data_IF_085350630515
#
_entry.id   IF_085350630515
#
_cell.length_a   1.000
_cell.length_b   1.000
_cell.length_c   1.000
_cell.angle_alpha   90.00
_cell.angle_beta   90.00
_cell.angle_gamma   90.00
#
_symmetry.space_group_name_H-M   'P 1'
#
loop_
_entity.id
_entity.type
_entity.pdbx_description
1 polymer ?
#
# COMPACT_ATOMS: atom_id res chain seq x y z
N UNK A 1 -2.13 -1.10 20.81
CA UNK A 1 -2.12 -0.16 20.18
C UNK A 1 -1.46 0.07 18.51
N UNK A 2 -1.96 0.14 17.21
CA UNK A 2 -1.35 -0.28 16.06
C UNK A 2 -2.17 0.16 14.95
N UNK A 3 -1.85 0.69 14.16
CA UNK A 3 -2.88 1.23 12.69
C UNK A 3 -2.78 -0.30 11.71
N UNK A 4 -4.15 -0.35 11.40
CA UNK A 4 -4.08 -2.34 11.44
C UNK A 4 -3.82 -1.94 9.98
N UNK A 5 -3.37 -1.07 8.79
CA UNK A 5 -2.97 -0.85 7.56
C UNK A 5 -2.26 0.46 7.64
N UNK A 6 -1.20 0.14 6.76
CA UNK A 6 -0.12 1.63 6.71
C UNK A 6 0.65 1.70 5.11
N UNK A 7 0.66 2.91 4.62
CA UNK A 7 0.61 3.20 3.21
C UNK A 7 2.10 3.60 3.14
N UNK A 8 3.22 3.30 2.47
CA UNK A 8 4.54 4.08 2.44
C UNK A 8 4.16 4.39 0.74
N UNK A 9 4.57 5.25 0.39
CA UNK A 9 4.55 5.78 -0.86
C UNK A 9 6.28 6.48 -1.45
N UNK A 10 6.75 5.96 -1.75
CA UNK A 10 8.13 6.55 -1.95
C UNK A 10 8.15 7.17 -3.56
N UNK A 11 8.18 8.12 -4.05
CA UNK A 11 7.60 8.95 -4.95
C UNK A 11 9.20 8.76 -6.05
N UNK A 12 10.58 9.05 -5.12
CA UNK A 12 11.29 8.63 -6.13
C UNK A 12 11.80 7.13 -7.10
N UNK A 13 11.41 6.66 -6.36
CA UNK A 13 11.41 5.21 -7.20
C UNK A 13 10.02 4.77 -7.82
N UNK A 14 9.34 5.78 -7.21
CA UNK A 14 7.71 5.47 -8.15
C UNK A 14 6.83 3.96 -7.41
N UNK A 15 7.32 3.90 -6.61
CA UNK A 15 6.65 3.00 -5.11
C UNK A 15 6.03 3.16 -4.39
N UNK A 16 4.85 2.29 -4.35
CA UNK A 16 4.05 2.42 -3.59
C UNK A 16 3.55 0.91 -2.79
N UNK A 17 4.04 0.56 -1.03
CA UNK A 17 3.43 -0.52 -0.52
C UNK A 17 2.57 -0.01 0.61
N UNK A 18 1.70 -1.33 0.36
CA UNK A 18 0.57 -1.09 1.72
C UNK A 18 1.18 -2.68 2.46
N UNK A 19 1.06 -1.92 3.66
CA UNK A 19 1.17 -2.91 5.03
C UNK A 19 0.60 -3.26 5.94
N UNK A 20 0.20 -4.63 6.47
CA UNK A 20 -0.83 -5.08 7.61
C UNK A 20 -0.42 -5.78 8.53
N UNK A 21 -1.32 -5.10 9.98
CA UNK A 21 -0.51 -5.68 11.00
C UNK A 21 -1.05 -6.59 10.91
N UNK A 22 -0.40 -7.88 11.25
CA UNK A 22 -0.89 -9.42 11.25
C UNK A 22 0.42 -9.96 12.68
N UNK A 23 -0.87 -10.26 13.93
CA UNK A 23 0.03 -11.03 15.01
C UNK A 23 1.03 -10.08 15.64
N UNK A 24 0.40 -8.70 15.64
CA UNK A 24 2.12 -7.52 16.02
C UNK A 24 3.09 -7.38 14.62
N UNK A 25 3.03 -8.18 13.84
CA UNK A 25 4.19 -7.67 12.78
C UNK A 25 3.31 -6.49 11.57
N UNK A 26 4.08 -5.72 11.08
CA UNK A 26 3.87 -5.58 10.23
C UNK A 26 4.18 -6.03 8.77
N UNK A 27 3.46 -6.72 8.02
CA UNK A 27 3.71 -7.45 6.28
C UNK A 27 3.16 -6.93 5.24
N UNK A 28 3.50 -6.75 4.49
CA UNK A 28 3.80 -6.65 2.86
C UNK A 28 2.13 -7.41 2.12
N UNK A 29 1.23 -6.30 2.32
CA UNK A 29 0.05 -6.61 1.54
C UNK A 29 -0.46 -6.92 0.16
N UNK A 30 0.72 -5.64 -0.16
CA UNK A 30 0.47 -5.26 -1.70
C UNK A 30 2.07 -4.52 -1.86
N UNK A 31 2.02 -4.04 -3.30
CA UNK A 31 3.42 -3.55 -3.55
C UNK A 31 3.36 -3.35 -5.03
N UNK A 32 3.59 -2.36 -5.71
CA UNK A 32 3.64 -1.73 -6.62
C UNK A 32 4.67 -0.73 -6.92
N UNK A 33 5.21 -1.11 -8.15
CA UNK A 33 6.78 0.67 -8.67
C UNK A 33 6.22 1.08 -10.44
N UNK A 34 6.38 1.67 -10.19
CA UNK A 34 6.48 2.51 -12.05
C UNK A 34 4.88 2.35 -12.63
N UNK A 35 4.45 0.96 -12.41
CA UNK A 35 2.66 1.20 -12.71
C UNK A 35 2.09 0.26 -12.22
N UNK A 36 0.70 0.49 -12.31
CA UNK A 36 -0.06 -0.97 -11.48
C UNK A 36 -0.74 -0.31 -10.67
N UNK A 37 -2.08 -0.85 -10.09
CA UNK A 37 -3.09 -0.92 -8.93
C UNK A 37 -2.22 -1.36 -7.75
N UNK A 38 -2.37 -0.56 -6.60
CA UNK A 38 -2.45 -1.49 -5.47
C UNK A 38 -4.01 -0.89 -4.68
N UNK A 39 -4.33 -2.07 -4.08
CA UNK A 39 -5.64 -1.80 -3.12
C UNK A 39 -5.37 -1.90 -1.77
N UNK A 40 -6.58 -1.23 -0.16
CA UNK A 40 -6.37 -1.50 0.54
C UNK A 40 -7.18 -3.31 0.63
N UNK A 41 -6.61 -3.79 1.64
CA UNK A 41 -7.07 -5.01 2.67
C UNK A 41 -8.13 -4.67 3.42
N UNK A 42 -8.21 -3.26 3.94
CA UNK A 42 -9.46 -3.10 5.24
C UNK A 42 -10.35 -2.32 4.54
N UNK A 43 -10.14 -1.24 3.59
CA UNK A 43 -11.01 -0.22 3.22
C UNK A 43 -11.86 -0.87 1.64
N UNK A 44 -12.96 -1.73 1.76
CA UNK A 44 -13.23 -1.92 0.71
C UNK A 44 -13.26 -0.95 -0.78
N UNK A 45 -12.70 -1.14 -1.69
CA UNK A 45 -13.39 -0.45 -3.18
C UNK A 45 -12.37 0.95 -2.84
N UNK A 46 -10.99 0.97 -2.07
CA UNK A 46 -10.05 1.46 -1.80
C UNK A 46 -9.05 1.21 -2.93
N UNK A 47 -8.90 2.12 -3.97
CA UNK A 47 -7.70 1.64 -4.74
C UNK A 47 -7.19 2.67 -5.52
N UNK A 48 -5.56 2.37 -5.71
CA UNK A 48 -4.48 3.38 -6.25
C UNK A 48 -3.84 3.11 -7.69
N UNK A 49 -4.30 3.72 -7.96
CA UNK A 49 -3.07 3.57 -9.36
C UNK A 49 -1.89 4.52 -9.48
N UNK A 50 -0.60 3.72 -9.81
CA UNK A 50 0.37 4.40 -9.75
C UNK A 50 0.17 5.21 -10.98
N UNK A 51 -0.09 4.71 -12.09
CA UNK A 51 -0.11 6.07 -13.45
C UNK A 51 -0.94 7.32 -13.08
N UNK A 52 -1.60 7.64 -12.28
CA UNK A 52 -2.67 8.46 -11.53
C UNK A 52 -1.79 9.48 -10.66
N UNK A 53 -0.80 8.85 -9.82
CA UNK A 53 -0.19 9.41 -8.91
C UNK A 53 0.92 10.01 -8.83
N UNK A 54 1.90 9.48 -9.65
CA UNK A 54 3.62 10.15 -10.21
C UNK A 54 3.32 10.03 -11.79
#
# INVERSE_FOLDING_TARGET
HGVREYWLILPELKLVEVLTLEGGDYRVHSLSSEKGVVCSKILEGLCLDLEEIF
#
